data_IF_413762152125
#
_entry.id   IF_413762152125
#
_cell.length_a   1.000
_cell.length_b   1.000
_cell.length_c   1.000
_cell.angle_alpha   90.00
_cell.angle_beta   90.00
_cell.angle_gamma   90.00
#
_symmetry.space_group_name_H-M   'P 1'
#
loop_
_entity.id
_entity.type
_entity.pdbx_description
1 polymer ?
#
# COMPACT_ATOMS: atom_id res chain seq x y z
N UNK A 1 20.77 -5.70 -2.78
CA UNK A 1 19.62 -5.39 -3.29
C UNK A 1 18.56 -6.21 -3.69
N UNK A 2 17.30 -6.53 -2.81
CA UNK A 2 16.42 -7.88 -2.93
C UNK A 2 14.88 -7.11 -3.66
N UNK A 3 14.90 -7.24 -4.50
CA UNK A 3 13.25 -6.69 -5.48
C UNK A 3 12.33 -8.08 -5.35
N UNK A 4 11.49 -7.86 -4.92
CA UNK A 4 10.08 -8.73 -4.57
C UNK A 4 9.34 -8.55 -5.90
N UNK A 5 9.21 -9.84 -6.78
CA UNK A 5 8.45 -9.98 -7.67
C UNK A 5 7.13 -10.39 -7.70
N UNK A 6 5.94 -10.35 -8.42
CA UNK A 6 4.40 -10.56 -8.36
C UNK A 6 4.51 -10.65 -9.51
N UNK A 7 3.72 -12.08 -9.38
CA UNK A 7 3.28 -12.90 -10.36
C UNK A 7 1.76 -13.06 -10.67
N UNK A 8 0.69 -12.34 -11.41
CA UNK A 8 -0.69 -12.52 -11.24
C UNK A 8 -1.50 -13.81 -12.53
N UNK A 9 -2.01 -14.43 -11.96
CA UNK A 9 -3.20 -15.56 -12.75
C UNK A 9 -3.45 -14.58 -14.17
N UNK A 10 -3.26 -15.57 -15.13
CA UNK A 10 -4.38 -15.39 -16.26
C UNK A 10 -4.03 -14.33 -17.61
N UNK A 11 -3.30 -14.73 -18.62
CA UNK A 11 -4.27 -14.19 -19.33
C UNK A 11 -3.82 -12.67 -20.17
N UNK A 12 -3.30 -12.31 -19.18
CA UNK A 12 -2.40 -10.76 -19.87
C UNK A 12 -1.91 -10.61 -19.71
N UNK A 13 -0.57 -9.89 -21.27
CA UNK A 13 0.50 -9.60 -21.91
C UNK A 13 1.27 -8.90 -20.50
N UNK A 14 2.46 -9.25 -20.22
CA UNK A 14 3.25 -9.00 -19.60
C UNK A 14 3.64 -7.77 -19.10
N UNK A 15 2.60 -7.05 -18.06
CA UNK A 15 2.88 -5.87 -17.66
C UNK A 15 3.75 -6.03 -16.65
N UNK A 16 5.09 -5.70 -16.22
CA UNK A 16 6.01 -5.93 -15.40
C UNK A 16 5.16 -5.48 -13.93
N UNK A 17 5.00 -6.06 -12.88
CA UNK A 17 4.52 -6.12 -11.86
C UNK A 17 5.32 -4.84 -10.83
N UNK A 18 4.26 -3.40 -10.55
CA UNK A 18 5.10 -3.20 -9.84
C UNK A 18 5.98 -3.70 -8.78
N UNK A 19 7.90 -2.74 -8.94
CA UNK A 19 8.36 -3.06 -8.25
C UNK A 19 8.66 -1.96 -7.13
N UNK A 20 8.78 -2.20 -5.93
CA UNK A 20 9.14 -1.65 -4.67
C UNK A 20 10.38 -2.39 -4.22
N UNK A 21 11.28 -1.33 -3.63
CA UNK A 21 12.06 -2.04 -2.80
C UNK A 21 11.84 -1.79 -1.50
N UNK A 22 12.41 -2.85 -0.52
CA UNK A 22 12.04 -3.27 0.86
C UNK A 22 11.66 -1.87 1.69
N UNK A 23 12.69 -0.95 1.66
CA UNK A 23 12.90 0.00 2.05
C UNK A 23 12.15 1.06 2.36
N UNK A 24 11.77 1.74 0.78
CA UNK A 24 10.87 2.39 -0.21
C UNK A 24 9.39 2.00 0.55
N UNK A 25 9.17 0.29 0.53
CA UNK A 25 7.87 0.16 1.22
C UNK A 25 7.80 0.13 2.48
N UNK A 26 8.86 -0.18 3.68
CA UNK A 26 8.39 0.48 4.88
C UNK A 26 8.52 1.42 5.05
N UNK A 27 8.82 2.55 4.32
CA UNK A 27 8.67 3.46 4.56
C UNK A 27 7.20 4.45 4.34
N UNK A 28 6.49 3.63 3.21
CA UNK A 28 5.58 3.84 2.73
C UNK A 28 4.14 3.62 3.84
N UNK A 29 4.64 2.38 4.49
CA UNK A 29 3.74 2.09 5.20
C UNK A 29 4.09 3.00 6.76
N UNK A 30 4.88 3.33 7.48
CA UNK A 30 5.31 4.26 8.25
C UNK A 30 4.44 5.21 7.75
N UNK A 31 4.37 5.82 6.59
CA UNK A 31 3.38 7.16 6.39
C UNK A 31 2.15 6.75 6.76
N UNK A 32 1.84 5.61 5.81
CA UNK A 32 0.37 5.27 6.05
C UNK A 32 -0.34 5.22 7.16
N UNK A 33 0.66 5.01 8.68
CA UNK A 33 0.65 4.50 10.10
C UNK A 33 0.33 6.16 10.25
N UNK A 34 1.03 6.86 10.41
CA UNK A 34 1.19 8.29 10.92
C UNK A 34 0.18 9.30 9.94
N UNK A 35 -0.44 8.63 9.05
CA UNK A 35 -1.57 9.39 8.69
C UNK A 35 -3.03 9.18 9.27
N UNK A 36 -2.79 7.55 9.55
CA UNK A 36 -3.94 6.69 10.58
C UNK A 36 -4.10 7.48 11.59
N UNK A 37 -3.01 7.63 12.66
CA UNK A 37 -2.88 7.96 14.15
C UNK A 37 -3.60 9.46 13.66
N UNK A 38 -3.01 10.72 12.87
CA UNK A 38 -3.36 11.71 12.50
C UNK A 38 -4.87 11.74 12.36
N UNK A 39 -5.22 10.98 11.20
CA UNK A 39 -7.04 10.97 11.16
C UNK A 39 -7.85 10.44 12.74
N UNK A 40 -7.43 9.57 13.43
CA UNK A 40 -7.91 9.40 14.63
C UNK A 40 -7.64 10.92 16.13
N UNK A 41 -7.07 11.86 15.64
CA UNK A 41 -6.89 12.69 16.10
C UNK A 41 -7.67 13.91 15.96
N UNK A 42 -8.17 13.85 14.75
CA UNK A 42 -8.72 14.73 13.90
C UNK A 42 -10.48 15.36 14.28
N UNK A 43 -10.60 16.30 15.21
CA UNK A 43 -11.50 16.67 15.74
C UNK A 43 -12.97 17.55 14.65
N UNK A 44 -12.33 17.78 13.75
CA UNK A 44 -13.12 17.79 12.80
C UNK A 44 -13.75 17.37 11.64
N UNK A 45 -14.92 16.72 11.83
CA UNK A 45 -15.89 15.33 10.71
C UNK A 45 -15.43 15.67 9.31
N UNK A 46 -15.68 16.78 8.58
CA UNK A 46 -15.89 17.28 7.31
C UNK A 46 -13.80 16.87 6.60
N UNK A 47 -13.26 16.84 7.34
CA UNK A 47 -11.45 17.05 7.32
C UNK A 47 -11.31 15.49 7.50
N UNK A 48 -11.93 14.49 8.95
CA UNK A 48 -11.55 13.32 8.99
C UNK A 48 -11.88 12.46 8.07
N UNK A 49 -13.63 13.02 7.22
CA UNK A 49 -14.30 11.95 6.14
C UNK A 49 -13.58 11.84 4.59
N UNK A 50 -12.57 13.33 4.52
CA UNK A 50 -11.67 13.41 3.19
C UNK A 50 -10.26 12.44 3.83
N UNK A 51 -10.20 12.96 4.54
CA UNK A 51 -8.58 11.94 4.95
C UNK A 51 -8.94 10.38 4.98
N UNK A 52 -9.77 9.95 5.62
CA UNK A 52 -10.26 8.51 5.85
C UNK A 52 -10.35 8.19 4.17
N UNK A 53 -10.79 9.02 3.43
CA UNK A 53 -11.12 8.75 1.77
C UNK A 53 -9.26 8.87 1.06
N UNK A 54 -8.45 9.51 1.70
CA UNK A 54 -6.89 9.82 1.11
C UNK A 54 -6.33 8.35 1.61
N UNK A 55 -6.16 7.92 3.10
CA UNK A 55 -6.31 6.44 3.28
C UNK A 55 -6.47 5.31 2.99
N UNK A 56 -7.97 5.23 2.82
CA UNK A 56 -8.35 4.23 1.89
C UNK A 56 -8.24 3.81 0.54
N UNK A 57 -7.52 5.33 -0.40
CA UNK A 57 -7.05 5.30 -1.59
C UNK A 57 -5.81 4.45 -1.48
N UNK A 58 -4.56 5.22 -0.45
CA UNK A 58 -3.48 4.73 -0.13
C UNK A 58 -3.06 3.08 0.21
N UNK A 59 -4.88 2.87 0.94
CA UNK A 59 -4.14 1.68 1.00
C UNK A 59 -4.47 0.63 0.45
N UNK A 60 -5.09 1.03 -0.84
CA UNK A 60 -5.79 0.14 -1.86
C UNK A 60 -4.46 -0.08 -3.06
N UNK A 61 -3.66 0.91 -3.02
CA UNK A 61 -2.37 1.29 -3.66
C UNK A 61 -1.31 0.43 -3.00
N UNK A 62 -1.22 0.37 -1.76
CA UNK A 62 -0.35 -0.42 -0.72
C UNK A 62 -0.89 -2.03 -0.42
N UNK A 63 -2.04 -2.31 -1.02
CA UNK A 63 -2.03 -3.77 -0.30
C UNK A 63 -1.73 -4.76 -1.35
N UNK A 64 -1.72 -4.54 -2.45
CA UNK A 64 -0.63 -5.58 -2.96
C UNK A 64 0.58 -5.93 -2.99
N UNK A 65 1.49 -5.22 -2.57
CA UNK A 65 2.46 -5.21 -1.85
C UNK A 65 2.74 -5.55 0.09
N UNK A 66 1.90 -5.84 0.32
CA UNK A 66 1.77 -6.29 2.00
C UNK A 66 1.73 -8.15 1.64
N UNK A 67 0.89 -8.41 0.45
CA UNK A 67 1.04 -10.13 0.58
C UNK A 67 2.26 -10.65 0.18
N UNK A 68 2.59 -11.88 0.71
CA UNK A 68 3.76 -12.74 0.25
C UNK A 68 3.17 -13.01 -1.28
N UNK A 69 4.34 -13.02 -2.07
CA UNK A 69 4.51 -13.40 -3.61
C UNK A 69 4.04 -14.74 -3.31
N UNK A 70 2.61 -15.02 -4.07
CA UNK A 70 1.64 -16.32 -4.32
C UNK A 70 3.05 -17.54 -4.96
N UNK A 71 2.92 -18.70 -3.64
CA UNK A 71 4.00 -19.63 -4.14
C UNK A 71 5.39 -19.27 -3.16
N UNK A 72 5.59 -18.62 -2.17
CA UNK A 72 6.90 -18.43 -1.12
C UNK A 72 5.76 -18.96 0.04
N UNK A 73 6.36 -20.19 0.48
CA UNK A 73 5.66 -21.27 1.90
C UNK A 73 7.06 -21.06 2.59
#
# INVERSE_FOLDING_TARGET
MTVVPFKRRGGEPPREAPQIDRESLVELLGVFIDLSAYIEREHDLHKRVELYGIANRMGAVLHPFTQPPKGAV
#
